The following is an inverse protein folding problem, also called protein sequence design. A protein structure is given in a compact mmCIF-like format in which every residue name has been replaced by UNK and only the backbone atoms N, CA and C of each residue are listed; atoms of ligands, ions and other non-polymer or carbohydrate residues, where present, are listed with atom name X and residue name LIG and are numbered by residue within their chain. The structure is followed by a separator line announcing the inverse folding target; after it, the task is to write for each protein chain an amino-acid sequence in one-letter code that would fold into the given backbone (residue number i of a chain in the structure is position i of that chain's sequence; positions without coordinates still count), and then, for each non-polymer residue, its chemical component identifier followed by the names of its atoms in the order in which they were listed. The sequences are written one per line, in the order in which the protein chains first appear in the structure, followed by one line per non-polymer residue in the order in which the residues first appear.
data_IF_078032905867
#
_entry.id   IF_078032905867
#
_cell.length_a   1.000
_cell.length_b   1.000
_cell.length_c   1.000
_cell.angle_alpha   90.00
_cell.angle_beta   90.00
_cell.angle_gamma   90.00
#
_symmetry.space_group_name_H-M   'P 1'
#
loop_
_entity.id
_entity.type
_entity.pdbx_description
1 polymer ?
#
# COMPACT_ATOMS: atom_id res chain seq x y z
N UNK A 1 -10.34 -6.58 16.60
CA UNK A 1 -11.57 -6.52 15.14
C UNK A 1 -11.24 -4.87 14.98
N UNK A 2 -11.11 -5.09 13.21
CA UNK A 2 -11.01 -3.77 12.68
C UNK A 2 -12.50 -3.20 13.00
N UNK A 3 -13.05 -2.37 13.20
CA UNK A 3 -14.22 -2.24 13.13
C UNK A 3 -14.64 -0.63 11.88
N UNK A 4 -13.37 -0.33 12.14
CA UNK A 4 -13.32 1.12 11.28
C UNK A 4 -12.99 1.04 10.11
N UNK A 5 -12.14 -0.13 9.31
CA UNK A 5 -11.71 -0.50 8.09
C UNK A 5 -12.49 -0.92 7.59
N UNK A 6 -12.56 -0.59 5.49
CA UNK A 6 -13.13 -0.80 4.71
C UNK A 6 -13.08 -2.13 4.24
N UNK A 7 -13.63 -3.38 3.44
CA UNK A 7 -13.33 -4.43 3.50
C UNK A 7 -11.51 -4.30 2.62
N UNK A 8 -11.84 -3.49 1.47
CA UNK A 8 -10.58 -3.38 1.02
C UNK A 8 -9.18 -2.81 1.52
N UNK A 9 -9.08 -2.31 2.33
CA UNK A 9 -8.18 -1.67 3.60
C UNK A 9 -7.43 -2.76 4.44
N UNK A 10 -8.87 -4.20 4.63
CA UNK A 10 -7.93 -4.73 5.74
C UNK A 10 -6.55 -5.67 5.14
N UNK A 11 -6.49 -6.09 3.84
CA UNK A 11 -5.10 -6.94 3.20
C UNK A 11 -3.97 -5.70 3.71
N UNK A 12 -3.62 -4.47 3.93
CA UNK A 12 -2.88 -3.15 4.03
C UNK A 12 -2.67 -3.65 5.91
N UNK A 13 -3.95 -3.74 6.50
CA UNK A 13 -3.64 -3.76 8.21
C UNK A 13 -3.10 -5.00 8.61
N UNK A 14 -3.35 -6.18 8.00
CA UNK A 14 -2.95 -7.92 7.87
C UNK A 14 -1.24 -8.09 7.82
N UNK A 15 -0.97 -7.02 6.44
CA UNK A 15 0.27 -7.37 6.30
C UNK A 15 1.27 -5.95 6.87
N UNK A 16 0.53 -4.96 7.36
CA UNK A 16 1.63 -4.10 8.15
C UNK A 16 2.86 -4.52 8.43
N UNK A 17 3.41 -5.67 9.18
CA UNK A 17 4.37 -6.00 9.95
C UNK A 17 5.46 -6.50 8.69
N UNK A 18 4.43 -7.16 8.01
CA UNK A 18 5.12 -8.15 6.54
C UNK A 18 6.10 -6.48 6.20
N UNK A 19 5.06 -5.37 5.48
CA UNK A 19 5.83 -3.96 4.81
C UNK A 19 6.65 -3.92 5.48
N UNK A 20 6.52 -3.37 6.75
CA UNK A 20 7.73 -2.88 7.62
C UNK A 20 8.62 -3.62 8.19
N UNK A 21 8.72 -4.76 8.01
CA UNK A 21 10.11 -6.16 7.93
C UNK A 21 11.03 -5.75 6.73
N UNK A 22 10.42 -5.15 5.90
CA UNK A 22 10.73 -5.27 4.48
C UNK A 22 11.31 -3.77 4.23
N UNK A 23 11.20 -2.75 5.15
CA UNK A 23 11.48 -1.23 5.54
C UNK A 23 10.68 -0.36 4.72
N UNK A 24 8.98 -0.78 4.65
CA UNK A 24 8.23 0.05 4.12
C UNK A 24 7.05 -0.02 5.53
N UNK A 25 7.13 1.72 6.20
CA UNK A 25 5.91 1.69 6.64
C UNK A 25 4.74 2.52 6.23
N UNK A 26 3.83 1.70 6.32
CA UNK A 26 2.34 1.89 5.66
C UNK A 26 1.97 3.45 6.52
N UNK A 27 1.01 3.63 6.41
CA UNK A 27 -0.10 4.98 7.08
C UNK A 27 -0.50 4.64 8.34
N UNK A 28 -0.22 5.23 9.45
CA UNK A 28 -0.44 4.89 11.03
C UNK A 28 -1.93 4.12 10.85
N UNK A 29 -3.06 4.68 9.80
CA UNK A 29 -4.57 4.03 9.96
C UNK A 29 -4.16 2.40 9.72
N UNK A 30 -3.02 1.77 9.13
CA UNK A 30 -3.47 0.32 8.76
C UNK A 30 -2.50 -0.19 9.57
N UNK A 31 -1.63 0.56 11.04
CA UNK A 31 -0.51 -0.02 11.93
C UNK A 31 -1.94 -1.09 13.26
N UNK A 32 -1.51 -2.29 13.72
CA UNK A 32 -2.12 -3.00 14.21
C UNK A 32 -2.58 -2.38 15.47
N UNK A 33 -1.92 -1.08 15.82
CA UNK A 33 -2.28 -0.10 17.22
C UNK A 33 -3.00 1.07 16.69
N UNK A 34 -3.52 0.76 15.62
CA UNK A 34 -4.22 2.01 15.23
C UNK A 34 -5.68 2.42 15.87
N UNK A 35 -6.16 3.61 16.44
CA UNK A 35 -7.08 3.86 16.77
C UNK A 35 -7.63 4.82 16.46
N UNK A 36 -8.88 5.00 15.63
CA UNK A 36 -9.63 5.97 14.83
C UNK A 36 -9.53 7.14 15.94
N UNK A 37 -9.54 8.42 15.05
CA UNK A 37 -9.69 9.47 15.51
C UNK A 37 -11.07 10.06 16.50
N UNK A 38 -11.95 9.23 15.70
CA UNK A 38 -13.68 9.38 16.21
C UNK A 38 -13.75 8.37 17.11
N UNK A 39 -12.53 7.51 17.87
CA UNK A 39 -13.41 6.65 18.91
C UNK A 39 -13.67 7.21 19.98
N UNK A 40 -15.23 6.82 20.47
CA UNK A 40 -15.97 7.27 22.00
C UNK A 40 -16.70 8.58 21.20
N UNK A 41 -16.76 9.04 20.04
CA UNK A 41 -17.14 9.98 19.96
C UNK A 41 -19.03 9.77 19.55
N UNK A 42 -19.75 10.99 19.46
CA UNK A 42 -21.34 10.64 19.02
C UNK A 42 -21.44 11.59 18.23
N UNK A 43 -23.00 11.54 17.41
CA UNK A 43 -23.75 12.27 16.09
C UNK A 43 -22.68 12.48 15.27
N UNK A 44 -22.57 13.75 14.71
CA UNK A 44 -21.73 14.31 13.74
C UNK A 44 -20.09 14.00 13.76
N UNK A 45 -19.71 14.42 15.75
CA UNK A 45 -18.62 14.30 15.45
C UNK A 45 -17.84 12.63 15.58
N UNK A 46 -19.03 11.69 15.74
CA UNK A 46 -18.36 10.25 15.34
C UNK A 46 -18.18 9.76 13.42
N UNK A 47 -18.71 10.64 13.10
CA UNK A 47 -18.24 10.51 11.18
C UNK A 47 -16.96 11.05 11.18
N UNK A 48 -16.22 9.46 10.14
CA UNK A 48 -15.03 9.45 10.42
C UNK A 48 -14.49 10.36 8.98
N UNK A 49 -15.43 10.87 8.44
CA UNK A 49 -15.01 11.97 7.08
C UNK A 49 -14.41 13.18 7.85
N UNK A 50 -14.65 13.29 8.87
CA UNK A 50 -14.24 15.05 9.16
C UNK A 50 -12.70 14.81 10.29
N UNK A 51 -12.02 14.01 9.91
CA UNK A 51 -10.86 13.51 10.42
C UNK A 51 -9.80 13.04 9.34
N UNK A 52 -8.60 14.08 9.59
CA UNK A 52 -7.23 13.58 8.52
C UNK A 52 -6.98 12.14 8.64
N UNK A 53 -7.57 10.95 9.75
CA UNK A 53 -7.12 9.76 9.23
C UNK A 53 -7.86 8.84 9.25
N UNK A 54 -8.79 9.12 8.16
CA UNK A 54 -10.43 8.89 7.60
C UNK A 54 -9.53 9.00 6.15
N UNK A 55 -9.20 7.75 5.80
CA UNK A 55 -8.83 7.67 3.74
C UNK A 55 -10.13 6.59 3.10
N UNK A 56 -10.41 7.91 1.79
CA UNK A 56 -10.87 6.89 1.06
C UNK A 56 -9.72 6.46 -0.09
N UNK A 57 -9.47 4.93 -0.46
CA UNK A 57 -8.42 4.15 -0.91
C UNK A 57 -9.12 3.99 -2.33
N UNK A 58 -9.19 4.45 -3.44
CA UNK A 58 -9.77 4.51 -5.08
C UNK A 58 -9.50 3.45 -5.24
N UNK A 59 -8.16 2.39 -4.91
CA UNK A 59 -7.86 1.45 -5.35
C UNK A 59 -7.49 0.68 -3.88
N UNK A 60 -8.17 -0.67 -4.08
CA UNK A 60 -7.90 -1.44 -3.09
C UNK A 60 -6.35 -2.30 -2.97
N UNK A 61 -6.16 -2.35 -4.82
CA UNK A 61 -4.54 -2.86 -5.09
C UNK A 61 -3.09 -2.36 -4.91
N UNK A 62 -3.56 -0.69 -4.52
CA UNK A 62 -2.84 -0.25 -3.80
C UNK A 62 -2.49 1.18 -3.01
N UNK A 63 -1.20 0.90 -2.43
CA UNK A 63 -1.25 2.13 -1.02
C UNK A 63 0.27 2.76 -1.21
N UNK A 64 0.38 4.28 -0.66
CA UNK A 64 1.20 4.86 -0.66
C UNK A 64 2.17 4.39 0.66
N UNK A 65 3.66 4.49 0.61
CA UNK A 65 4.28 3.92 2.03
C UNK A 65 5.27 4.74 1.95
N UNK A 66 5.85 4.87 3.08
CA UNK A 66 7.21 5.51 3.22
C UNK A 66 8.55 4.40 3.40
N UNK A 67 9.39 4.46 2.72
CA UNK A 67 10.36 3.43 2.88
C UNK A 67 11.28 4.12 4.02
N UNK A 68 12.25 3.15 4.80
CA UNK A 68 13.33 3.56 5.38
C UNK A 68 14.36 4.59 5.36
N UNK A 69 14.29 4.92 4.44
CA UNK A 69 15.16 6.18 3.85
C UNK A 69 13.95 7.81 3.97
N UNK A 70 13.27 7.26 3.92
CA UNK A 70 12.00 8.63 4.33
C UNK A 70 11.33 8.95 2.63
N UNK A 71 11.49 7.95 1.77
CA UNK A 71 11.17 8.27 0.38
C UNK A 71 9.79 8.23 0.17
N UNK A 72 8.64 8.83 -0.05
CA UNK A 72 7.39 8.27 -0.55
C UNK A 72 7.35 7.23 -1.40
N UNK A 73 6.67 5.86 -1.64
CA UNK A 73 6.83 5.18 -2.20
C UNK A 73 5.26 4.72 -2.35
N UNK A 74 5.07 4.31 -3.64
CA UNK A 74 3.50 3.38 -3.90
C UNK A 74 3.89 2.24 -4.08
N UNK A 75 3.22 0.77 -3.39
CA UNK A 75 2.74 -0.25 -3.39
C UNK A 75 1.60 -0.95 -4.17
N UNK A 76 1.98 -1.87 -4.79
CA UNK A 76 1.18 -2.59 -5.98
C UNK A 76 1.13 -3.75 -5.78
N UNK A 77 -0.62 -4.49 -5.10
CA UNK A 77 -0.53 -5.89 -5.30
C UNK A 77 -0.87 -6.48 -6.83
N UNK A 78 -0.14 -8.00 -7.03
CA UNK A 78 -0.06 -8.34 -8.45
C UNK A 78 -0.48 -9.63 -8.07
N UNK A 79 -1.58 -9.85 -9.11
CA UNK A 79 -2.44 -11.01 -9.23
C UNK A 79 -2.00 -12.76 -9.76
N UNK A 80 -1.05 -13.25 -9.70
CA UNK A 80 -0.42 -13.76 -10.74
C UNK A 80 -1.64 -14.50 -11.90
N UNK A 81 -2.10 -14.72 -11.20
CA UNK A 81 -3.85 -15.46 -11.69
C UNK A 81 -4.57 -15.09 -12.57
N UNK A 82 -4.15 -13.69 -12.34
CA UNK A 82 -5.00 -13.34 -13.22
C UNK A 82 -4.33 -12.28 -14.43
N UNK A 83 -3.21 -11.73 -14.22
CA UNK A 83 -2.42 -11.50 -14.75
C UNK A 83 -0.70 -11.68 -14.76
N UNK A 84 -0.78 -13.11 -15.53
CA UNK A 84 0.67 -13.88 -15.14
C UNK A 84 2.17 -13.28 -15.98
N UNK A 85 1.82 -12.22 -16.73
CA UNK A 85 2.54 -11.39 -17.29
C UNK A 85 2.89 -9.92 -16.64
N UNK A 86 2.20 -9.11 -16.29
CA UNK A 86 2.18 -7.93 -15.74
C UNK A 86 3.84 -7.76 -14.48
N UNK A 87 3.62 -8.73 -14.06
CA UNK A 87 5.48 -8.35 -12.77
C UNK A 87 6.22 -8.52 -14.27
N UNK A 88 6.31 -9.54 -15.36
CA UNK A 88 7.56 -9.80 -15.84
C UNK A 88 7.61 -8.63 -16.98
N UNK A 89 6.73 -8.01 -17.44
CA UNK A 89 6.79 -7.01 -18.62
C UNK A 89 7.08 -5.27 -17.40
N UNK A 90 6.98 -5.17 -16.13
CA UNK A 90 7.09 -4.42 -15.73
C UNK A 90 8.83 -4.26 -15.03
N UNK A 91 8.74 -5.81 -14.27
CA UNK A 91 10.43 -5.71 -14.22
C UNK A 91 11.18 -5.79 -15.05
N UNK A 92 10.99 -6.20 -16.51
CA UNK A 92 11.52 -6.00 -17.64
C UNK A 92 11.62 -4.64 -18.01
N UNK A 93 11.07 -3.59 -18.29
CA UNK A 93 10.51 -2.36 -18.16
C UNK A 93 11.58 -1.53 -16.73
N UNK A 94 11.97 -2.08 -16.12
CA UNK A 94 12.62 -1.54 -14.95
C UNK A 94 13.97 -2.08 -14.96
N UNK A 95 14.13 -2.67 -15.61
CA UNK A 95 16.02 -3.56 -16.01
C UNK A 95 16.70 -2.17 -15.79
N UNK A 96 17.89 -2.04 -15.59
CA UNK A 96 18.83 -1.41 -15.77
C UNK A 96 19.18 -0.59 -17.24
N UNK A 97 19.01 -1.21 -18.48
CA UNK A 97 19.52 -1.13 -19.16
C UNK A 97 18.21 -0.29 -19.54
N UNK A 98 16.88 -0.49 -19.55
CA UNK A 98 15.68 -0.05 -20.22
C UNK A 98 15.65 1.35 -19.13
N UNK A 99 16.24 1.23 -17.95
CA UNK A 99 15.91 2.85 -17.29
C UNK A 99 16.80 3.73 -17.89
N UNK A 100 17.82 3.17 -18.69
CA UNK A 100 18.84 4.41 -19.00
C UNK A 100 17.98 4.24 -20.52
N UNK A 101 17.39 4.02 -21.12
CA UNK A 101 16.49 4.53 -22.39
C UNK A 101 15.87 6.05 -22.49
N UNK A 102 16.03 6.42 -23.22
CA UNK A 102 15.61 8.01 -23.08
C UNK A 102 13.56 7.47 -23.62
N UNK A 103 13.63 6.37 -24.63
CA UNK A 103 12.16 6.01 -24.83
C UNK A 103 11.58 5.58 -23.71
N UNK A 104 12.38 4.78 -22.79
CA UNK A 104 11.51 4.13 -21.49
C UNK A 104 10.74 5.43 -20.47
N UNK A 105 9.61 5.49 -20.68
CA UNK A 105 8.65 6.34 -19.75
C UNK A 105 8.10 5.65 -18.65
N UNK A 106 8.47 4.20 -18.23
CA UNK A 106 7.58 3.64 -17.38
C UNK A 106 8.30 4.18 -16.05
N UNK A 107 7.17 4.47 -15.09
CA UNK A 107 7.34 4.24 -13.37
C UNK A 107 8.73 3.44 -12.88
N UNK A 108 9.80 3.29 -12.92
CA UNK A 108 10.53 2.45 -12.16
C UNK A 108 10.42 1.69 -11.12
N UNK A 109 10.43 0.46 -11.09
CA UNK A 109 10.56 -1.01 -9.69
C UNK A 109 11.45 -0.42 -8.84
N UNK A 110 11.43 -0.39 -8.00
CA UNK A 110 12.81 -0.18 -6.77
C UNK A 110 12.59 -1.42 -6.25
N UNK A 111 11.70 -1.96 -5.68
CA UNK A 111 12.08 -3.30 -4.97
C UNK A 111 10.94 -4.07 -5.21
N UNK A 112 10.46 -5.33 -5.30
CA UNK A 112 9.94 -6.09 -5.80
C UNK A 112 9.64 -7.42 -4.30
N UNK A 113 8.80 -8.00 -3.91
CA UNK A 113 8.52 -9.27 -2.97
C UNK A 113 7.58 -10.29 -3.19
N UNK A 114 7.91 -11.75 -3.05
CA UNK A 114 6.30 -12.12 -2.64
C UNK A 114 6.06 -12.01 -1.43
N UNK A 115 4.36 -12.04 -1.41
CA UNK A 115 4.10 -12.22 -0.27
C UNK A 115 3.63 -14.37 0.09
N UNK A 116 4.78 -14.77 1.29
CA UNK A 116 5.04 -16.06 1.55
C UNK A 116 3.48 -16.26 2.08
N UNK A 117 2.28 -15.75 2.19
CA UNK A 117 1.01 -16.19 2.90
C UNK A 117 0.23 -15.75 2.12
N UNK A 118 -0.32 -16.74 0.57
CA UNK A 118 -1.33 -16.51 -0.09
C UNK A 118 -1.44 -17.98 -0.37
#
# INVERSE_FOLDING_TARGET
MAHCLLPGELFWSKKYNFFLSKGYTLRVRYSPSWVPSWQGRHGIDALPQFYEDHVVVANSDALDATSHDGTVVFIKKVYRDEHPFEEGIALYLSSERLRKDPANHCVPIIDHFEDDEE
#
